data_IF_445650986338
#
_entry.id   IF_445650986338
#
_cell.length_a   1.000
_cell.length_b   1.000
_cell.length_c   1.000
_cell.angle_alpha   90.00
_cell.angle_beta   90.00
_cell.angle_gamma   90.00
#
_symmetry.space_group_name_H-M   'P 1'
#
loop_
_entity.id
_entity.type
_entity.pdbx_description
1 polymer ?
#
# COMPACT_ATOMS: atom_id res chain seq x y z
N UNK A 1 9.50 -47.62 -11.20
CA UNK A 1 9.84 -46.02 -10.48
C UNK A 1 10.91 -45.14 -11.14
N UNK A 2 11.47 -45.35 -11.97
CA UNK A 2 12.33 -44.66 -12.95
C UNK A 2 11.33 -43.56 -13.74
N UNK A 3 10.36 -44.36 -14.79
CA UNK A 3 9.63 -43.18 -15.77
C UNK A 3 8.61 -42.37 -14.86
N UNK A 4 8.39 -42.25 -13.59
CA UNK A 4 7.74 -41.00 -12.99
C UNK A 4 8.71 -39.69 -12.53
N UNK A 5 9.62 -40.62 -11.94
CA UNK A 5 10.99 -39.39 -12.03
C UNK A 5 11.49 -38.72 -13.01
N UNK A 6 11.22 -39.10 -14.39
CA UNK A 6 11.58 -38.08 -15.79
C UNK A 6 10.60 -37.78 -16.27
N UNK A 7 9.35 -38.22 -16.16
CA UNK A 7 8.28 -37.27 -16.56
C UNK A 7 8.48 -35.95 -15.40
N UNK A 8 8.18 -36.52 -14.37
CA UNK A 8 8.23 -35.03 -13.36
C UNK A 8 9.24 -34.32 -13.45
N UNK A 9 10.63 -35.19 -14.14
CA UNK A 9 11.68 -34.06 -13.74
C UNK A 9 11.67 -33.03 -15.30
N UNK A 10 11.43 -33.73 -16.61
CA UNK A 10 10.77 -32.84 -17.99
C UNK A 10 9.56 -32.05 -17.65
N UNK A 11 8.85 -32.23 -17.14
CA UNK A 11 7.27 -31.06 -16.42
C UNK A 11 8.07 -29.76 -15.66
N UNK A 12 8.76 -30.16 -14.86
CA UNK A 12 10.04 -29.56 -13.67
C UNK A 12 10.56 -28.31 -14.65
N UNK A 13 11.23 -28.79 -15.70
CA UNK A 13 11.70 -28.43 -16.44
C UNK A 13 11.16 -27.57 -17.68
N UNK A 14 9.85 -28.13 -17.94
CA UNK A 14 8.92 -27.11 -19.28
C UNK A 14 8.67 -25.91 -18.46
N UNK A 15 7.96 -26.02 -16.76
CA UNK A 15 7.31 -25.28 -15.92
C UNK A 15 8.71 -23.60 -15.73
N UNK A 16 9.49 -24.92 -15.74
CA UNK A 16 11.14 -23.29 -15.25
C UNK A 16 11.69 -22.37 -17.00
N UNK A 17 11.38 -23.30 -17.89
CA UNK A 17 11.60 -22.43 -19.09
C UNK A 17 10.49 -21.45 -19.59
N UNK A 18 9.27 -21.90 -19.16
CA UNK A 18 7.98 -21.21 -19.47
C UNK A 18 8.26 -19.89 -18.37
N UNK A 19 8.42 -20.08 -17.16
CA UNK A 19 8.24 -18.73 -16.79
C UNK A 19 9.29 -17.94 -16.69
N UNK A 20 10.58 -18.30 -16.86
CA UNK A 20 11.91 -17.84 -17.43
C UNK A 20 11.59 -16.77 -18.80
N UNK A 21 11.16 -17.65 -19.88
CA UNK A 21 10.80 -16.68 -20.66
C UNK A 21 9.45 -15.94 -20.33
N UNK A 22 8.47 -16.06 -19.69
CA UNK A 22 7.34 -15.03 -19.50
C UNK A 22 8.36 -13.74 -18.40
N UNK A 23 8.86 -13.99 -17.29
CA UNK A 23 10.10 -12.77 -16.78
C UNK A 23 10.56 -12.26 -17.76
N UNK A 24 11.17 -12.63 -18.71
CA UNK A 24 12.03 -12.30 -19.79
C UNK A 24 11.12 -11.37 -20.68
N UNK A 25 9.90 -11.79 -20.97
CA UNK A 25 9.00 -10.94 -21.96
C UNK A 25 8.69 -10.00 -21.20
N UNK A 26 8.14 -9.84 -19.85
CA UNK A 26 7.76 -9.26 -18.81
C UNK A 26 8.88 -8.07 -18.30
N UNK A 27 9.65 -8.02 -18.34
CA UNK A 27 10.77 -7.06 -18.11
C UNK A 27 11.12 -6.04 -19.77
N UNK A 28 11.07 -7.09 -20.95
CA UNK A 28 11.59 -6.71 -22.34
C UNK A 28 10.45 -5.69 -22.77
N UNK A 29 8.62 -5.72 -22.31
CA UNK A 29 7.87 -4.92 -23.06
C UNK A 29 7.64 -3.81 -21.48
N UNK A 30 7.80 -3.83 -20.04
CA UNK A 30 8.16 -2.68 -19.73
C UNK A 30 9.52 -2.02 -19.94
N UNK A 31 10.72 -2.46 -20.21
CA UNK A 31 11.71 -2.01 -20.69
C UNK A 31 11.45 -1.29 -21.95
N UNK A 32 10.67 -1.61 -22.64
CA UNK A 32 10.81 -1.05 -24.04
C UNK A 32 9.97 0.90 -23.92
N UNK A 33 10.08 0.94 -23.00
CA UNK A 33 9.12 2.30 -22.94
C UNK A 33 10.52 3.22 -21.95
N UNK A 34 11.43 3.98 -22.72
CA UNK A 34 12.36 4.93 -21.08
C UNK A 34 11.35 5.62 -21.00
N UNK A 35 10.98 5.63 -19.56
CA UNK A 35 10.83 6.59 -18.49
C UNK A 35 11.92 7.65 -18.41
N UNK A 36 11.02 9.21 -18.24
CA UNK A 36 11.62 9.96 -17.86
C UNK A 36 11.63 9.79 -16.42
N UNK A 37 13.28 10.28 -15.48
CA UNK A 37 12.71 10.45 -13.86
C UNK A 37 11.77 11.15 -13.38
N UNK A 38 11.18 10.58 -12.21
CA UNK A 38 10.16 11.15 -11.87
C UNK A 38 10.60 13.18 -11.80
N UNK A 39 9.69 13.80 -11.51
CA UNK A 39 9.65 15.33 -11.03
C UNK A 39 9.41 15.39 -9.35
N UNK A 40 10.43 16.08 -8.91
CA UNK A 40 10.92 16.08 -7.90
C UNK A 40 9.52 16.79 -7.00
N UNK A 41 8.62 16.71 -6.58
CA UNK A 41 7.42 17.25 -5.65
C UNK A 41 7.59 18.05 -4.36
N UNK A 42 8.83 17.72 -4.30
CA UNK A 42 9.32 18.52 -2.74
C UNK A 42 8.79 19.80 -2.79
N UNK A 43 8.10 20.16 -1.88
CA UNK A 43 7.71 22.18 -1.60
C UNK A 43 6.84 22.13 -0.70
N UNK A 44 6.52 23.62 -0.16
CA UNK A 44 5.10 24.05 0.27
C UNK A 44 3.74 24.03 -0.44
N UNK A 45 2.92 23.62 -0.17
CA UNK A 45 1.65 23.52 -0.63
C UNK A 45 0.46 24.28 0.43
N UNK A 46 -0.47 24.47 0.06
CA UNK A 46 -1.62 25.45 0.51
C UNK A 46 -1.01 26.75 1.13
N UNK A 47 -0.72 27.29 0.53
CA UNK A 47 0.13 29.20 1.07
C UNK A 47 -1.26 30.29 0.97
N UNK A 48 -2.00 29.88 0.33
CA UNK A 48 -3.19 30.59 0.74
C UNK A 48 -4.75 30.12 1.57
N UNK A 49 -4.55 29.08 1.89
CA UNK A 49 -5.18 28.14 2.82
C UNK A 49 -5.64 29.33 3.91
N UNK A 50 -6.78 28.99 4.87
CA UNK A 50 -7.17 30.29 5.80
C UNK A 50 -6.77 30.15 7.20
N UNK A 51 -5.43 29.13 7.72
CA UNK A 51 -4.68 29.26 8.66
C UNK A 51 -3.02 29.02 8.16
N UNK A 52 -3.20 29.29 7.45
CA UNK A 52 -1.59 29.39 6.57
C UNK A 52 -0.78 30.15 7.27
N UNK A 53 -1.17 30.77 8.46
CA UNK A 53 0.09 31.71 9.53
C UNK A 53 0.00 30.35 10.69
N UNK A 54 -0.24 29.43 10.29
CA UNK A 54 -0.15 28.46 11.47
C UNK A 54 1.32 27.63 10.95
N UNK A 55 2.16 27.18 12.08
CA UNK A 55 3.33 26.18 11.74
C UNK A 55 2.63 25.23 10.70
N UNK A 56 3.72 25.23 9.29
CA UNK A 56 3.46 24.05 8.68
C UNK A 56 3.44 22.82 9.18
N UNK A 57 2.23 21.99 7.87
CA UNK A 57 2.36 19.75 8.80
C UNK A 57 3.51 19.68 7.94
N UNK A 58 4.37 19.02 8.33
CA UNK A 58 5.30 17.91 7.38
C UNK A 58 5.23 16.46 6.81
N UNK A 59 5.24 16.66 5.82
CA UNK A 59 4.68 14.92 5.55
C UNK A 59 6.27 15.00 4.57
N UNK A 60 6.36 13.36 5.04
CA UNK A 60 7.32 12.78 4.38
C UNK A 60 6.76 11.75 3.87
N UNK A 61 7.30 11.41 2.33
CA UNK A 61 6.94 10.50 1.12
C UNK A 61 8.26 9.46 1.26
N UNK A 62 7.95 8.47 1.47
CA UNK A 62 8.92 7.27 1.38
C UNK A 62 8.30 5.99 0.77
N UNK A 63 9.60 5.53 0.05
CA UNK A 63 9.41 4.37 -0.90
C UNK A 63 9.73 3.86 -1.86
N UNK A 64 9.66 3.31 -2.60
CA UNK A 64 10.10 3.26 -3.87
C UNK A 64 9.40 3.96 -5.45
N UNK A 65 9.39 3.52 -6.59
CA UNK A 65 9.08 4.47 -7.82
C UNK A 65 7.21 4.61 -7.68
N UNK A 66 6.99 3.75 -7.39
CA UNK A 66 5.21 3.89 -6.73
C UNK A 66 5.03 5.25 -5.63
N UNK A 67 5.87 5.55 -5.18
CA UNK A 67 6.00 6.82 -4.19
C UNK A 67 6.51 8.00 -4.87
N UNK A 68 7.67 8.12 -5.74
CA UNK A 68 8.20 9.03 -6.41
C UNK A 68 7.67 9.22 -7.55
N UNK A 69 6.31 8.87 -8.13
CA UNK A 69 5.67 9.12 -9.29
C UNK A 69 6.56 8.75 -10.38
N UNK A 70 7.10 7.92 -10.63
CA UNK A 70 7.96 7.64 -11.47
C UNK A 70 6.80 7.28 -13.30
N UNK A 71 7.51 7.90 -14.42
CA UNK A 71 6.48 7.75 -15.56
C UNK A 71 5.44 8.66 -15.82
N UNK A 72 5.67 9.98 -14.54
CA UNK A 72 4.81 11.19 -14.74
C UNK A 72 6.02 12.21 -15.47
N UNK A 73 5.37 13.62 -16.15
CA UNK A 73 5.97 14.23 -16.57
C UNK A 73 5.74 15.54 -15.32
N UNK A 74 4.57 15.68 -14.71
CA UNK A 74 4.46 16.82 -14.04
C UNK A 74 4.21 16.86 -12.40
N UNK A 75 5.16 17.66 -11.82
CA UNK A 75 5.48 17.57 -10.38
C UNK A 75 4.09 17.13 -9.87
N UNK A 76 2.85 18.39 -9.97
CA UNK A 76 1.49 18.39 -9.33
C UNK A 76 0.32 17.02 -9.87
N UNK A 77 1.37 16.35 -10.48
CA UNK A 77 0.56 14.60 -10.69
C UNK A 77 1.00 13.66 -9.93
N UNK A 78 1.94 14.16 -9.52
CA UNK A 78 2.65 13.07 -8.20
C UNK A 78 1.76 12.50 -7.26
N UNK A 79 1.99 11.48 -6.53
CA UNK A 79 1.24 11.38 -4.82
C UNK A 79 1.32 11.91 -3.78
N UNK A 80 3.07 12.17 -4.15
CA UNK A 80 3.79 13.21 -2.98
C UNK A 80 2.83 14.67 -2.97
N UNK A 81 2.79 15.10 -4.53
CA UNK A 81 2.27 16.49 -4.52
C UNK A 81 0.53 16.53 -4.14
N UNK A 82 -0.09 15.41 -4.99
CA UNK A 82 -1.49 15.01 -4.54
C UNK A 82 -2.11 14.90 -3.17
N UNK A 83 -1.33 14.31 -2.30
CA UNK A 83 -1.22 14.35 -0.47
C UNK A 83 -1.07 15.50 -0.01
N UNK A 84 0.03 16.29 -0.47
CA UNK A 84 0.37 17.48 0.14
C UNK A 84 -0.58 18.33 0.03
N UNK A 85 -1.24 18.42 -1.80
CA UNK A 85 -2.40 19.88 -1.37
C UNK A 85 -3.55 19.27 -1.02
N UNK A 86 -4.16 17.99 -0.72
CA UNK A 86 -5.35 17.12 -0.66
C UNK A 86 -5.09 17.69 1.22
N UNK A 87 -3.70 17.45 1.92
CA UNK A 87 -3.63 17.90 3.69
C UNK A 87 -3.67 18.78 3.63
N UNK A 88 -3.38 20.01 3.05
CA UNK A 88 -3.48 21.54 2.70
C UNK A 88 -4.59 21.86 3.00
N UNK A 89 -5.79 21.25 1.41
CA UNK A 89 -7.22 21.92 1.17
C UNK A 89 -7.73 21.06 2.39
N UNK A 90 -7.60 20.07 3.10
CA UNK A 90 -8.67 19.34 3.92
C UNK A 90 -7.97 20.55 5.64
N UNK A 91 -6.99 21.06 5.41
CA UNK A 91 -6.41 21.39 7.24
C UNK A 91 -6.65 23.28 7.14
N UNK A 92 -6.40 23.87 5.92
CA UNK A 92 -6.26 25.14 5.36
C UNK A 92 -4.82 25.62 6.01
N UNK A 93 -3.85 24.43 5.95
CA UNK A 93 -2.67 25.10 6.94
C UNK A 93 -1.86 24.72 5.61
N UNK A 94 -0.23 25.14 5.58
CA UNK A 94 0.34 24.84 4.50
C UNK A 94 1.24 23.57 5.17
N UNK A 95 1.41 22.83 4.24
CA UNK A 95 2.34 21.33 3.92
C UNK A 95 3.39 21.47 3.00
N UNK A 96 4.53 21.07 4.16
CA UNK A 96 5.90 21.19 4.09
C UNK A 96 5.94 19.64 3.60
N UNK A 97 6.38 19.07 1.91
CA UNK A 97 6.30 17.72 1.54
C UNK A 97 8.03 17.65 1.24
N UNK A 98 8.09 16.72 1.52
CA UNK A 98 9.35 16.06 1.80
C UNK A 98 9.22 14.59 1.07
N UNK A 99 9.66 14.57 0.09
CA UNK A 99 9.80 13.34 -1.23
C UNK A 99 11.09 12.59 -1.18
N UNK A 100 11.51 11.37 -0.59
CA UNK A 100 12.38 10.70 -0.46
C UNK A 100 12.80 9.48 -0.72
N UNK A 101 11.25 9.51 -1.93
CA UNK A 101 11.26 7.87 -2.19
C UNK A 101 12.66 7.97 -3.25
N UNK A 102 12.86 6.55 -3.84
CA UNK A 102 14.04 6.28 -4.60
C UNK A 102 13.34 4.96 -5.38
N UNK A 103 13.42 5.65 -6.47
CA UNK A 103 13.10 4.57 -7.82
C UNK A 103 13.76 3.60 -7.54
N UNK A 104 13.45 2.03 -7.89
CA UNK A 104 13.81 0.77 -7.94
C UNK A 104 14.17 0.59 -6.32
N UNK A 105 13.69 1.06 -4.96
CA UNK A 105 14.26 0.87 -3.87
C UNK A 105 13.48 -0.76 -3.45
N UNK A 106 14.02 -1.22 -2.57
CA UNK A 106 13.36 -2.29 -1.94
C UNK A 106 13.12 -1.98 -0.41
N UNK A 107 12.47 -2.53 0.30
CA UNK A 107 12.15 -2.38 1.33
C UNK A 107 13.17 -2.51 2.29
N UNK A 108 14.64 -2.63 2.22
CA UNK A 108 15.65 -2.86 2.79
C UNK A 108 16.23 -1.61 2.80
N UNK A 109 15.97 -0.43 1.83
CA UNK A 109 16.69 0.73 1.46
C UNK A 109 15.97 1.49 2.27
N UNK A 110 15.01 1.23 2.77
CA UNK A 110 13.95 2.20 4.00
C UNK A 110 14.83 3.06 4.83
N UNK A 111 15.73 2.29 5.58
CA UNK A 111 16.64 2.64 6.62
C UNK A 111 17.06 4.05 6.33
N UNK A 112 17.95 4.00 5.28
CA UNK A 112 18.42 5.29 4.65
C UNK A 112 17.36 6.27 4.74
N UNK A 113 15.84 6.07 3.80
CA UNK A 113 15.47 7.29 3.43
C UNK A 113 14.71 7.45 5.46
N UNK A 114 14.09 6.50 6.43
CA UNK A 114 14.35 6.94 7.66
C UNK A 114 14.58 7.81 8.58
N UNK A 115 16.30 7.46 8.00
CA UNK A 115 17.20 8.56 8.56
C UNK A 115 16.70 10.04 8.05
N UNK A 116 17.27 10.08 6.53
CA UNK A 116 16.54 11.33 6.13
C UNK A 116 15.49 12.38 6.69
N UNK A 117 14.38 11.60 6.15
CA UNK A 117 13.03 12.12 6.92
C UNK A 117 13.12 12.29 8.43
N UNK A 118 13.76 11.69 9.54
CA UNK A 118 13.94 12.16 10.67
C UNK A 118 14.32 13.50 10.83
N UNK A 119 15.60 14.01 10.15
CA UNK A 119 15.87 15.03 10.07
C UNK A 119 15.58 16.13 9.94
N UNK A 120 13.95 15.86 9.11
CA UNK A 120 12.82 17.05 9.00
C UNK A 120 11.80 16.96 9.98
N UNK A 121 12.07 16.20 10.83
CA UNK A 121 10.84 16.10 11.94
C UNK A 121 9.17 15.99 11.57
N UNK A 122 8.88 14.93 10.77
CA UNK A 122 7.63 14.96 9.95
C UNK A 122 6.49 15.02 10.86
N UNK A 123 5.66 15.08 10.83
CA UNK A 123 4.00 15.09 11.75
C UNK A 123 3.78 13.68 11.21
N UNK A 124 4.08 13.33 9.54
CA UNK A 124 3.52 11.74 9.42
C UNK A 124 4.18 11.51 8.44
N UNK A 125 4.70 10.38 8.31
CA UNK A 125 5.37 9.46 7.12
C UNK A 125 4.84 8.96 6.19
N UNK A 126 4.79 8.78 4.75
CA UNK A 126 3.21 7.67 3.92
C UNK A 126 4.82 7.07 3.67
N UNK A 127 4.52 5.51 3.24
CA UNK A 127 5.27 4.16 2.80
C UNK A 127 4.54 3.77 1.58
N UNK A 128 4.86 3.62 0.51
CA UNK A 128 4.68 2.87 -0.58
C UNK A 128 5.93 2.21 -0.79
N UNK A 129 5.93 0.61 -1.03
CA UNK A 129 7.12 -0.09 -0.86
C UNK A 129 6.88 -1.12 -0.88
N UNK A 130 7.06 -2.35 -1.48
CA UNK A 130 7.02 -3.53 -2.30
C UNK A 130 7.21 -4.43 -3.51
N UNK A 131 6.83 -3.41 -4.31
CA UNK A 131 7.01 -4.02 -5.69
C UNK A 131 8.10 -4.64 -6.04
N UNK A 132 9.11 -3.61 -5.50
CA UNK A 132 10.30 -4.43 -6.30
C UNK A 132 11.00 -5.89 -5.31
N UNK A 133 10.52 -5.90 -4.09
CA UNK A 133 10.90 -7.31 -3.09
C UNK A 133 9.64 -8.26 -3.97
N UNK A 134 9.08 -8.00 -4.17
CA UNK A 134 8.32 -9.54 -5.72
C UNK A 134 8.73 -9.33 -6.23
N UNK A 135 9.43 -8.70 -7.10
CA UNK A 135 10.36 -8.83 -8.55
C UNK A 135 11.88 -9.46 -8.35
N UNK A 136 12.12 -9.39 -7.13
CA UNK A 136 13.58 -9.65 -6.20
C UNK A 136 13.22 -11.13 -5.82
N UNK A 137 11.97 -11.62 -5.79
CA UNK A 137 11.64 -12.79 -4.87
C UNK A 137 11.83 -12.82 -3.23
N UNK A 138 12.16 -11.36 -2.98
CA UNK A 138 12.46 -11.37 -1.48
C UNK A 138 11.03 -12.22 -0.63
N UNK A 139 11.42 -12.62 0.50
CA UNK A 139 10.38 -13.21 1.16
C UNK A 139 9.53 -12.62 1.85
N UNK A 140 8.47 -12.77 1.64
CA UNK A 140 7.49 -11.78 2.63
C UNK A 140 7.97 -11.59 4.20
N UNK A 141 8.23 -12.46 5.06
CA UNK A 141 8.78 -12.23 6.28
C UNK A 141 10.25 -11.51 6.20
N UNK A 142 10.74 -11.31 5.19
CA UNK A 142 12.02 -10.82 5.26
C UNK A 142 11.85 -9.15 4.80
N UNK A 143 11.01 -8.85 3.67
CA UNK A 143 10.30 -7.49 3.28
C UNK A 143 9.93 -7.15 4.39
N UNK A 144 8.73 -7.42 5.00
CA UNK A 144 7.85 -7.20 6.56
C UNK A 144 8.56 -6.56 7.41
N UNK A 145 9.85 -7.34 7.68
CA UNK A 145 10.55 -7.36 8.55
C UNK A 145 11.47 -5.50 8.46
N UNK A 146 11.89 -5.58 7.23
CA UNK A 146 12.38 -3.75 7.15
C UNK A 146 11.55 -2.83 7.43
N UNK A 147 10.26 -3.40 6.49
CA UNK A 147 9.46 -2.37 7.02
C UNK A 147 8.88 -2.24 8.23
N UNK A 148 8.88 -2.94 8.96
CA UNK A 148 8.57 -2.63 10.42
C UNK A 148 9.68 -2.16 11.22
N UNK A 149 11.08 -2.22 11.04
CA UNK A 149 12.16 -1.65 11.15
C UNK A 149 11.99 -0.08 10.93
N UNK A 150 11.57 0.26 9.78
CA UNK A 150 11.57 1.56 9.44
C UNK A 150 10.03 2.03 10.18
N UNK A 151 9.11 1.67 10.18
CA UNK A 151 7.95 2.13 10.84
C UNK A 151 8.27 2.48 12.77
N UNK A 152 8.78 1.22 13.24
CA UNK A 152 9.50 0.99 14.51
C UNK A 152 9.73 3.06 14.95
N UNK A 153 11.38 2.99 14.01
CA UNK A 153 12.30 4.20 14.00
C UNK A 153 11.50 5.28 13.86
N UNK A 154 10.42 5.54 12.66
CA UNK A 154 9.60 6.55 12.70
C UNK A 154 8.53 6.94 14.32
N UNK A 155 8.27 6.02 14.72
CA UNK A 155 6.87 6.14 15.42
C UNK A 155 7.98 6.43 16.68
N UNK A 156 9.10 6.14 17.14
CA UNK A 156 10.53 6.05 18.12
C UNK A 156 10.41 7.90 18.02
N UNK A 157 10.63 7.89 16.55
CA UNK A 157 10.99 9.63 16.96
C UNK A 157 9.32 10.41 16.36
N UNK A 158 8.39 10.08 17.36
CA UNK A 158 7.01 10.76 17.49
C UNK A 158 6.18 11.01 16.12
N UNK A 159 6.70 10.56 14.99
CA UNK A 159 6.28 10.27 13.42
C UNK A 159 4.98 9.50 13.38
N UNK A 160 3.55 10.29 12.92
CA UNK A 160 2.80 8.87 12.48
C UNK A 160 2.87 8.34 10.96
N UNK A 161 2.82 7.22 11.38
CA UNK A 161 3.22 6.52 10.35
C UNK A 161 1.55 5.79 9.43
N UNK A 162 1.76 6.18 8.16
CA UNK A 162 1.07 5.41 7.23
C UNK A 162 1.71 4.58 6.29
N UNK A 163 1.41 3.26 5.91
CA UNK A 163 1.60 2.50 5.03
C UNK A 163 0.40 1.98 3.74
N UNK A 164 0.97 2.29 2.69
CA UNK A 164 0.09 1.82 1.49
C UNK A 164 0.95 0.28 1.20
N UNK A 165 0.21 -0.54 1.19
CA UNK A 165 1.01 -2.21 1.15
C UNK A 165 1.19 -2.31 0.04
N UNK A 166 2.11 -3.02 -0.57
CA UNK A 166 1.95 -3.72 -1.68
C UNK A 166 0.96 -3.66 -2.90
N UNK A 167 1.13 -3.88 -3.86
CA UNK A 167 -0.24 -3.89 -4.69
C UNK A 167 -0.58 -5.15 -5.65
N UNK A 168 -1.30 -5.50 -5.98
CA UNK A 168 -1.68 -6.48 -6.49
C UNK A 168 -0.56 -6.81 -8.31
N UNK A 169 0.23 -7.14 -8.13
CA UNK A 169 0.85 -7.41 -9.47
C UNK A 169 0.52 -8.16 -10.38
N UNK A 170 -0.34 -8.99 -10.05
CA UNK A 170 -1.21 -9.70 -10.92
C UNK A 170 -2.38 -8.69 -11.46
N UNK A 171 -2.67 -7.49 -11.73
CA UNK A 171 -3.29 -6.65 -12.54
C UNK A 171 -2.58 -6.20 -13.37
N UNK A 172 -0.72 -6.02 -13.60
CA UNK A 172 -0.34 -5.76 -14.59
C UNK A 172 0.00 -6.57 -15.93
N UNK A 173 -0.48 -5.81 -17.25
CA UNK A 173 -0.98 -6.46 -18.22
C UNK A 173 0.09 -6.88 -19.69
N UNK A 174 1.60 -7.01 -19.27
CA UNK A 174 2.60 -7.57 -19.71
C UNK A 174 2.99 -8.81 -18.90
N UNK A 175 2.21 -8.91 -17.67
CA UNK A 175 2.49 -10.41 -16.76
C UNK A 175 1.70 -11.74 -17.26
N UNK A 176 1.63 -12.60 -17.59
CA UNK A 176 1.38 -13.49 -18.71
C UNK A 176 1.13 -14.60 -17.35
N UNK A 177 0.18 -15.49 -17.02
CA UNK A 177 -0.15 -16.78 -16.79
C UNK A 177 0.92 -17.88 -17.19
N UNK A 178 2.04 -18.69 -16.37
CA UNK A 178 1.45 -18.79 -15.11
C UNK A 178 1.68 -18.10 -14.50
N UNK A 179 2.66 -16.93 -14.66
CA UNK A 179 3.65 -16.14 -13.55
C UNK A 179 2.81 -14.93 -13.39
N UNK A 180 2.00 -14.22 -13.53
CA UNK A 180 0.67 -13.76 -13.12
C UNK A 180 0.32 -14.04 -11.76
N UNK A 181 -0.18 -15.36 -11.69
CA UNK A 181 -0.64 -15.98 -10.81
C UNK A 181 0.39 -16.07 -9.40
N UNK A 182 1.59 -16.68 -9.77
CA UNK A 182 2.74 -16.40 -8.85
C UNK A 182 2.23 -14.90 -8.25
N UNK A 183 2.69 -14.03 -8.77
CA UNK A 183 3.06 -12.66 -8.73
C UNK A 183 1.92 -12.18 -8.08
N UNK A 184 0.60 -12.30 -8.28
CA UNK A 184 -0.41 -12.48 -7.28
C UNK A 184 -0.67 -12.62 -6.00
N UNK A 185 -0.16 -13.94 -6.01
CA UNK A 185 0.32 -14.51 -4.57
C UNK A 185 1.45 -14.06 -3.74
N UNK A 186 2.18 -14.00 -4.44
CA UNK A 186 3.33 -13.03 -3.73
C UNK A 186 3.24 -11.97 -3.00
N UNK A 187 2.56 -11.05 -3.92
CA UNK A 187 2.46 -9.65 -3.74
C UNK A 187 1.31 -9.78 -2.65
N UNK A 188 0.68 -10.38 -2.88
CA UNK A 188 -0.57 -10.78 -1.50
C UNK A 188 -0.65 -11.13 -0.59
N UNK A 189 0.69 -12.25 -0.24
CA UNK A 189 1.69 -12.48 0.95
C UNK A 189 2.27 -11.29 1.45
N UNK A 190 3.12 -10.76 0.48
CA UNK A 190 3.93 -9.66 1.38
C UNK A 190 2.73 -8.45 2.03
N UNK A 191 2.07 -8.27 1.27
CA UNK A 191 0.66 -7.24 1.38
C UNK A 191 -0.23 -7.72 3.01
N UNK A 192 -0.17 -9.08 3.22
CA UNK A 192 -1.04 -9.56 4.36
C UNK A 192 0.04 -9.19 5.61
N UNK A 193 1.95 -9.23 5.26
CA UNK A 193 2.57 -9.55 6.31
C UNK A 193 2.79 -8.16 6.75
N UNK A 194 2.95 -6.98 5.79
CA UNK A 194 2.75 -5.78 6.02
C UNK A 194 1.88 -5.64 6.78
N UNK A 195 0.85 -5.59 6.17
CA UNK A 195 -0.54 -5.54 7.30
C UNK A 195 -0.55 -5.39 8.41
N UNK A 196 -0.59 -6.36 8.39
CA UNK A 196 -0.46 -7.24 10.16
C UNK A 196 0.92 -6.94 11.07
N UNK A 197 1.80 -6.67 10.08
CA UNK A 197 2.79 -6.30 11.16
C UNK A 197 3.14 -5.00 11.70
N UNK A 198 2.86 -4.52 10.40
CA UNK A 198 2.92 -2.51 10.59
C UNK A 198 2.27 -1.99 11.74
N UNK A 199 0.57 -2.55 11.17
CA UNK A 199 -0.17 -1.71 12.68
C UNK A 199 0.32 -2.46 13.76
N UNK A 200 0.67 -3.86 14.44
CA UNK A 200 1.33 -4.51 15.84
C UNK A 200 2.45 -3.02 15.82
N UNK A 201 2.96 -2.76 14.98
CA UNK A 201 4.38 -1.96 15.39
C UNK A 201 3.52 -0.25 15.29
N UNK A 202 2.42 0.28 15.31
CA UNK A 202 1.56 1.46 15.71
C UNK A 202 1.52 2.07 14.26
N UNK A 203 1.61 1.59 13.18
CA UNK A 203 1.48 2.71 11.87
C UNK A 203 -0.10 2.29 11.43
N UNK A 204 -0.53 3.12 10.77
CA UNK A 204 -1.89 2.56 9.51
C UNK A 204 -1.76 2.55 8.62
N UNK A 205 -2.50 1.41 7.79
CA UNK A 205 -2.30 0.78 6.62
C UNK A 205 -3.45 0.72 5.88
N UNK A 206 -3.34 0.82 4.34
CA UNK A 206 -4.37 1.12 3.43
C UNK A 206 -4.00 -0.24 2.69
N UNK A 207 -4.55 -1.52 2.44
CA UNK A 207 -4.85 -2.26 1.06
C UNK A 207 -4.92 -1.77 0.20
N UNK A 208 -3.53 -1.51 -0.70
CA UNK A 208 -3.90 -1.29 -2.06
C UNK A 208 -4.32 -2.43 -3.32
N UNK A 209 -4.12 -3.49 -2.48
CA UNK A 209 -4.27 -4.64 -3.40
C UNK A 209 -5.42 -4.71 -3.66
N UNK A 210 -6.48 -4.99 -2.34
CA UNK A 210 -7.80 -5.41 -2.15
C UNK A 210 -8.52 -3.49 -2.63
N UNK A 211 -8.26 -2.46 -2.78
CA UNK A 211 -8.56 -1.34 -2.68
C UNK A 211 -8.87 -1.08 -4.55
N UNK A 212 -7.45 -0.94 -5.12
CA UNK A 212 -7.07 -0.75 -6.31
C UNK A 212 -7.11 -1.92 -7.06
N UNK A 213 -6.61 -2.74 -6.90
CA UNK A 213 -6.56 -4.10 -7.76
C UNK A 213 -7.89 -4.16 -8.44
N UNK A 214 -9.20 -4.32 -7.98
CA UNK A 214 -10.31 -4.12 -8.96
C UNK A 214 -10.05 -3.29 -10.05
N UNK A 215 -9.89 -1.82 -9.55
CA UNK A 215 -10.32 -0.81 -10.54
C UNK A 215 -8.73 -0.95 -11.57
N UNK A 216 -7.52 -1.09 -11.02
CA UNK A 216 -6.43 -1.84 -12.05
C UNK A 216 -6.71 -2.58 -13.28
N UNK A 217 -7.40 -3.83 -12.73
CA UNK A 217 -7.62 -5.00 -13.35
C UNK A 217 -8.86 -4.35 -14.65
N UNK A 218 -9.88 -3.54 -14.53
CA UNK A 218 -10.73 -3.26 -15.16
C UNK A 218 -10.26 -2.25 -16.25
N UNK A 219 -9.32 -1.47 -15.76
CA UNK A 219 -9.45 -0.07 -16.26
C UNK A 219 -7.98 0.51 -16.67
N UNK A 220 -7.41 -0.86 -16.83
CA UNK A 220 -5.67 -1.04 -17.04
C UNK A 220 -4.94 -0.57 -18.03
N UNK A 221 -6.02 0.00 -19.54
CA UNK A 221 -4.67 0.93 -20.11
C UNK A 221 -5.09 2.69 -20.09
N UNK A 222 -6.05 2.81 -19.28
CA UNK A 222 -6.46 4.34 -18.43
C UNK A 222 -5.62 4.71 -17.38
N UNK A 223 -5.48 3.48 -16.10
CA UNK A 223 -4.75 3.75 -15.28
C UNK A 223 -3.06 3.28 -14.88
N UNK A 224 -2.50 2.37 -16.18
CA UNK A 224 -0.98 2.43 -16.47
C UNK A 224 -0.63 3.14 -17.27
N UNK A 225 0.73 3.85 -17.08
CA UNK A 225 0.92 4.72 -17.67
C UNK A 225 2.06 3.79 -18.90
N UNK A 226 2.21 4.12 -19.95
CA UNK A 226 2.82 3.74 -21.51
C UNK A 226 3.69 2.37 -20.87
N UNK A 227 4.70 2.27 -19.76
CA UNK A 227 5.49 0.85 -19.64
C UNK A 227 4.13 -0.43 -19.77
N UNK A 228 2.78 0.57 -19.51
CA UNK A 228 1.81 -0.53 -18.47
C UNK A 228 2.34 -1.33 -17.22
N UNK A 229 3.21 -0.83 -16.35
CA UNK A 229 3.65 -1.18 -15.00
C UNK A 229 3.40 -0.14 -13.67
N UNK A 230 4.36 0.86 -14.21
CA UNK A 230 3.32 1.93 -13.47
C UNK A 230 2.22 2.71 -13.51
N UNK A 231 1.53 3.06 -12.76
CA UNK A 231 0.57 4.22 -12.81
C UNK A 231 0.30 5.49 -13.84
N UNK A 232 -0.78 5.78 -14.38
CA UNK A 232 -0.78 7.01 -15.23
C UNK A 232 -0.95 7.91 -14.13
N UNK A 233 -1.04 9.29 -14.69
CA UNK A 233 -1.09 10.62 -13.79
C UNK A 233 -2.71 10.00 -13.03
N UNK A 234 -4.00 9.78 -14.10
CA UNK A 234 -4.76 9.43 -12.93
C UNK A 234 -5.14 8.20 -12.33
N UNK A 235 -3.73 6.75 -12.45
CA UNK A 235 -3.57 5.89 -11.73
C UNK A 235 -3.23 6.09 -10.20
N UNK A 236 -2.07 7.23 -10.16
CA UNK A 236 -1.82 8.11 -9.51
C UNK A 236 -2.43 8.59 -8.40
N UNK A 237 -3.85 9.44 -9.14
CA UNK A 237 -4.75 10.35 -8.37
C UNK A 237 -5.59 9.38 -7.95
N UNK A 238 -5.79 8.25 -8.27
CA UNK A 238 -6.83 7.33 -7.48
C UNK A 238 -5.64 6.48 -6.28
N UNK A 239 -4.39 6.45 -6.07
CA UNK A 239 -3.28 6.00 -5.32
C UNK A 239 -3.71 7.18 -4.12
N UNK A 240 -3.40 8.42 -4.11
CA UNK A 240 -3.52 9.43 -3.33
C UNK A 240 -5.16 9.68 -2.92
N UNK A 241 -6.12 9.52 -3.96
CA UNK A 241 -6.92 9.70 -3.24
C UNK A 241 -7.75 8.78 -2.01
N UNK A 242 -7.11 7.01 -2.29
CA UNK A 242 -7.18 6.18 -1.40
C UNK A 242 -6.46 6.51 0.26
N UNK A 243 -5.01 7.01 -0.22
CA UNK A 243 -4.43 7.16 0.78
C UNK A 243 -4.57 8.40 1.61
N UNK A 244 -5.23 9.66 1.03
CA UNK A 244 -5.23 10.59 1.78
C UNK A 244 -6.53 10.55 2.81
N UNK A 245 -7.53 10.34 3.78
CA UNK A 245 -8.17 9.61 4.31
C UNK A 245 -7.72 9.39 5.55
N UNK A 246 -6.58 8.57 5.18
CA UNK A 246 -5.66 7.99 5.94
C UNK A 246 -4.32 8.59 6.74
N UNK A 247 -4.10 9.44 5.92
CA UNK A 247 -3.12 10.39 6.06
C UNK A 247 -3.53 11.56 7.11
N UNK A 248 -4.84 11.65 6.85
CA UNK A 248 -5.69 12.99 7.73
C UNK A 248 -6.00 12.70 9.29
N UNK A 249 -6.36 11.45 9.26
CA UNK A 249 -6.70 10.47 10.51
C UNK A 249 -5.05 10.53 11.20
N UNK A 250 -4.12 9.95 10.33
CA UNK A 250 -2.65 10.07 11.08
C UNK A 250 -2.53 10.96 11.70
N UNK A 251 -2.80 12.14 11.30
CA UNK A 251 -2.45 13.98 11.63
C UNK A 251 -3.59 13.91 12.90
N UNK A 252 -4.12 13.46 12.68
CA UNK A 252 -5.50 13.47 13.86
C UNK A 252 -6.92 14.73 13.15
N UNK A 253 -6.49 14.76 12.00
CA UNK A 253 -7.35 15.80 11.33
C UNK A 253 -8.58 14.86 10.95
N UNK A 254 -9.06 13.95 10.97
CA UNK A 254 -10.11 13.02 10.71
C UNK A 254 -10.67 11.61 11.26
N UNK A 255 -11.31 11.42 11.98
CA UNK A 255 -11.61 10.66 12.67
C UNK A 255 -11.51 8.83 12.42
N UNK A 256 -11.37 8.04 12.39
CA UNK A 256 -10.61 6.60 12.31
C UNK A 256 -11.86 5.87 11.69
N UNK A 257 -13.57 6.40 11.81
CA UNK A 257 -14.44 5.62 11.03
C UNK A 257 -14.70 6.17 9.66
N UNK A 258 -14.89 7.68 9.63
CA UNK A 258 -15.14 8.83 8.50
C UNK A 258 -13.39 7.86 7.59
N UNK A 259 -12.41 8.09 8.22
CA UNK A 259 -11.30 7.64 7.59
C UNK A 259 -11.27 6.69 6.51
N UNK A 260 -12.46 5.68 7.51
CA UNK A 260 -12.19 3.93 6.66
C UNK A 260 -13.50 4.22 5.65
N UNK A 261 -14.46 4.75 6.03
CA UNK A 261 -16.04 5.20 5.07
C UNK A 261 -15.32 5.85 3.91
N UNK A 262 -14.43 6.97 4.09
CA UNK A 262 -13.99 8.02 2.82
C UNK A 262 -12.81 6.96 2.26
N UNK A 263 -12.05 5.88 2.46
CA UNK A 263 -11.13 5.10 1.84
C UNK A 263 -11.99 4.17 0.98
N UNK A 264 -12.31 3.64 1.35
CA UNK A 264 -13.71 2.23 0.81
C UNK A 264 -14.99 2.77 -0.24
N UNK A 265 -15.04 4.07 0.31
CA UNK A 265 -16.69 4.46 -0.99
C UNK A 265 -17.08 3.79 -1.27
N UNK A 266 -17.87 2.23 0.14
CA UNK A 266 -18.47 1.31 -0.34
C UNK A 266 -18.06 -0.05 -0.70
N UNK A 267 -16.63 0.34 -0.95
CA UNK A 267 -15.93 -1.16 -1.73
C UNK A 267 -15.78 -2.58 -0.59
N UNK A 268 -16.00 -3.51 -1.05
CA UNK A 268 -15.91 -5.12 0.37
C UNK A 268 -15.11 -4.95 0.58
N UNK A 269 -14.52 -5.41 1.95
CA UNK A 269 -13.71 -5.45 2.64
C UNK A 269 -13.00 -7.05 2.05
N UNK A 270 -11.87 -7.41 1.69
CA UNK A 270 -11.26 -8.55 1.36
C UNK A 270 -10.20 -9.42 2.08
N UNK A 271 -10.18 -10.83 2.09
CA UNK A 271 -9.44 -11.39 2.83
C UNK A 271 -8.71 -10.93 3.39
N UNK A 272 -7.85 -10.26 2.69
CA UNK A 272 -6.27 -9.89 3.35
C UNK A 272 -6.73 -8.53 4.29
N UNK A 273 -7.91 -7.58 4.14
CA UNK A 273 -8.26 -6.88 5.30
C UNK A 273 -8.77 -7.28 6.34
N UNK A 274 -10.12 -8.51 6.07
CA UNK A 274 -10.17 -9.27 7.36
C UNK A 274 -8.96 -9.74 8.27
N UNK A 275 -8.25 -10.39 7.76
CA UNK A 275 -6.98 -10.88 8.00
C UNK A 275 -6.24 -10.47 8.87
N UNK A 276 -5.72 -8.73 8.58
CA UNK A 276 -5.25 -7.37 9.53
C UNK A 276 -6.21 -7.60 10.12
N UNK A 277 -7.28 -7.25 10.26
CA UNK A 277 -8.59 -6.87 11.27
C UNK A 277 -8.72 -7.56 12.51
N UNK A 278 -8.46 -9.12 12.32
CA UNK A 278 -8.22 -10.12 13.54
C UNK A 278 -6.78 -10.05 14.07
N UNK A 279 -5.72 -10.01 13.56
CA UNK A 279 -4.44 -9.60 14.05
C UNK A 279 -4.37 -9.03 15.08
N UNK A 280 -4.83 -7.45 14.79
CA UNK A 280 -4.75 -6.64 15.34
C UNK A 280 -5.86 -5.57 16.02
N UNK A 281 -7.25 -5.59 15.78
CA UNK A 281 -8.36 -5.25 16.54
C UNK A 281 -7.50 -3.55 17.12
N UNK A 282 -6.90 -2.78 16.42
CA UNK A 282 -6.63 -1.50 16.45
C UNK A 282 -7.23 -0.58 15.40
N UNK A 283 -7.78 0.69 16.66
CA UNK A 283 -8.12 1.98 15.25
C UNK A 283 -6.69 2.08 14.09
N UNK A 284 -7.45 2.48 12.73
CA UNK A 284 -6.30 3.14 11.73
C UNK A 284 -6.40 1.67 11.19
N UNK A 285 -6.73 0.95 10.83
CA UNK A 285 -6.42 -0.45 9.56
C UNK A 285 -7.45 -0.03 9.32
N UNK A 286 -7.38 0.35 7.84
CA UNK A 286 -8.65 0.63 6.63
C UNK A 286 -9.22 -0.56 6.39
N UNK A 287 -10.01 -1.24 7.14
CA UNK A 287 -10.63 -2.22 6.60
C UNK A 287 -12.70 -2.01 6.53
N UNK A 288 -12.94 -2.48 5.12
CA UNK A 288 -14.60 -2.13 5.15
C UNK A 288 -15.15 -3.11 5.85
N UNK A 289 -16.26 -3.27 6.82
CA UNK A 289 -16.96 -3.87 7.19
C UNK A 289 -18.11 -4.23 6.16
N UNK A 290 -17.89 -6.21 5.92
CA UNK A 290 -18.16 -6.79 5.00
C UNK A 290 -19.96 -7.02 5.22
N UNK A 291 -20.64 -5.63 4.16
CA UNK A 291 -22.14 -5.39 4.29
C UNK A 291 -22.66 -6.77 3.51
N UNK A 292 -22.30 -7.24 2.23
CA UNK A 292 -22.29 -8.34 1.24
C UNK A 292 -21.24 -9.42 1.37
N UNK A 293 -21.65 -10.80 2.07
CA UNK A 293 -20.63 -11.87 2.19
C UNK A 293 -20.72 -12.08 0.45
N UNK A 294 -19.33 -12.24 -0.74
CA UNK A 294 -18.96 -13.27 -1.19
C UNK A 294 -18.55 -14.65 -1.37
N UNK A 295 -19.43 -15.71 -1.73
CA UNK A 295 -18.92 -16.93 -2.17
C UNK A 295 -19.62 -17.70 -0.47
N UNK A 296 -19.07 -18.96 -0.32
CA UNK A 296 -19.33 -19.89 0.77
C UNK A 296 -18.73 -19.29 2.12
N UNK A 297 -17.66 -18.97 1.47
CA UNK A 297 -16.77 -18.53 2.91
C UNK A 297 -17.30 -17.18 3.57
N UNK A 298 -17.90 -15.91 2.92
CA UNK A 298 -18.00 -14.83 3.26
C UNK A 298 -18.91 -15.31 3.94
N UNK A 299 -19.88 -15.98 4.38
CA UNK A 299 -21.41 -16.31 4.41
C UNK A 299 -20.87 -16.98 5.71
N UNK A 300 -20.02 -17.84 6.04
CA UNK A 300 -19.41 -17.67 7.35
C UNK A 300 -18.89 -16.81 8.67
N UNK A 301 -18.23 -16.15 7.94
CA UNK A 301 -17.57 -14.77 8.70
C UNK A 301 -18.70 -13.74 8.85
N UNK A 302 -19.61 -13.77 8.20
CA UNK A 302 -20.61 -12.24 8.56
C UNK A 302 -21.76 -13.33 10.03
N UNK A 303 -21.40 -14.50 10.02
CA UNK A 303 -21.70 -14.64 10.98
C UNK A 303 -21.55 -15.23 12.37
N UNK A 304 -19.94 -15.23 12.48
CA UNK A 304 -18.86 -15.44 13.39
C UNK A 304 -18.95 -13.70 13.92
N UNK A 305 -19.23 -12.46 12.56
CA UNK A 305 -18.72 -11.42 13.64
C UNK A 305 -20.07 -10.72 13.91
N UNK A 306 -21.55 -11.31 13.45
CA UNK A 306 -22.60 -10.67 13.64
C UNK A 306 -23.22 -11.58 15.18
N UNK A 307 -22.28 -12.45 15.93
CA UNK A 307 -22.59 -12.73 17.31
C UNK A 307 -22.07 -12.05 18.32
N UNK A 308 -23.39 -11.90 18.92
CA UNK A 308 -22.82 -10.67 19.83
C UNK A 308 -21.99 -11.06 21.21
N UNK A 309 -21.35 -10.21 21.56
CA UNK A 309 -20.93 -10.53 22.52
C UNK A 309 -21.57 -10.38 24.15
N UNK A 310 -21.61 -11.75 24.28
CA UNK A 310 -22.16 -12.23 25.67
C UNK A 310 -21.56 -10.92 26.74
N UNK A 311 -22.55 -10.28 26.74
CA UNK A 311 -21.45 -9.22 27.98
C UNK A 311 -21.87 -10.54 29.52
N UNK A 312 -20.44 -10.49 29.62
CA UNK A 312 -20.55 -11.36 31.30
C UNK A 312 -21.08 -10.17 32.17
N UNK A 313 -22.64 -10.14 32.24
CA UNK A 313 -22.68 -9.65 33.62
C UNK A 313 -22.30 -10.21 34.78
N UNK A 314 -21.15 -9.29 35.30
CA UNK A 314 -21.28 -9.60 36.99
C UNK A 314 -21.59 -9.71 37.79
N UNK A 315 -22.19 -11.36 38.06
CA UNK A 315 -22.48 -11.54 39.64
C UNK A 315 -22.03 -10.83 40.31
N UNK A 316 -22.16 -9.77 40.85
CA UNK A 316 -21.80 -9.62 42.38
C UNK A 316 -22.85 -8.71 43.01
N UNK A 317 -23.42 -9.30 43.95
CA UNK A 317 -24.19 -8.84 45.27
C UNK A 317 -25.68 -9.88 45.50
N UNK A 318 -25.30 -10.83 46.23
CA UNK A 318 -26.04 -10.68 47.36
C UNK A 318 -25.30 -11.57 48.31
N UNK A 319 -24.68 -11.32 49.27
CA UNK A 319 -24.74 -11.88 50.89
C UNK A 319 -23.82 -11.14 51.54
#
# INVERSE_FOLDING_TARGET
MLKVGAVAGIISGAAFVVLAAEVRFAYATINAVDLIPPPDPTGMYGTDGPRADEPPLTVALLGDSSAAGYGLVDAPETPGALLGQGVADWSGRRVNLRDLAVVGALSSDLDIQVERALAYEPDVAVILVGANDVTHLVRPSVSSSHLVRAVTRLREGGVAVLVGTVPDLGSIKPILPPLRHLARAWSRRIAAEQTSRSVRAGARTVSLADILGPEFTANRDFLFGPDKFHPSAAGYSALAEVLLPSALAALGLLDDQQAVLATYRGQHALPIAAAALRAVNVPGTELDPVTKPRGRLGRIWVRVAKRPRVARRARARRS
#
